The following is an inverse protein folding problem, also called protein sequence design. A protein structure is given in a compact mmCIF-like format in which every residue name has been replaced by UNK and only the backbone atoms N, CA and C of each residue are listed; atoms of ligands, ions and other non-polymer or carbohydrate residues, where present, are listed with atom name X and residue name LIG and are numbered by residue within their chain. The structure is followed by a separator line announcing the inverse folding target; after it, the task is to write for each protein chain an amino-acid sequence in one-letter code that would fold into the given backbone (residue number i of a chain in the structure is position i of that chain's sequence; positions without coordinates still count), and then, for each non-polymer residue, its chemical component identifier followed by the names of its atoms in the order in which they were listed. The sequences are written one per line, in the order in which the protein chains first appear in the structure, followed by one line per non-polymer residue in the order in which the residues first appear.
data_IF_453635595966
#
_entry.id   IF_453635595966
#
_cell.length_a   1.000
_cell.length_b   1.000
_cell.length_c   1.000
_cell.angle_alpha   90.00
_cell.angle_beta   90.00
_cell.angle_gamma   90.00
#
_symmetry.space_group_name_H-M   'P 1'
#
loop_
_entity.id
_entity.type
_entity.pdbx_description
1 polymer ?
#
# COMPACT_ATOMS: atom_id res chain seq x y z
N UNK A 1 -13.19 -19.01 -64.83
CA UNK A 1 -12.07 -19.28 -63.40
C UNK A 1 -12.65 -18.57 -62.94
N UNK A 2 -13.01 -18.51 -61.41
CA UNK A 2 -13.70 -17.53 -60.49
C UNK A 2 -12.33 -17.79 -59.11
N UNK A 3 -11.67 -16.38 -59.32
CA UNK A 3 -10.46 -16.27 -58.41
C UNK A 3 -10.87 -16.30 -57.09
N UNK A 4 -10.91 -16.39 -56.32
CA UNK A 4 -10.96 -16.66 -54.58
C UNK A 4 -9.88 -16.06 -54.25
N UNK A 5 -11.08 -14.51 -53.77
CA UNK A 5 -10.08 -13.39 -53.19
C UNK A 5 -9.42 -13.86 -51.80
N UNK A 6 -8.12 -14.10 -51.74
CA UNK A 6 -7.83 -14.67 -50.50
C UNK A 6 -8.00 -13.40 -49.36
N UNK A 7 -8.12 -14.21 -48.18
CA UNK A 7 -8.59 -12.78 -46.87
C UNK A 7 -7.18 -12.47 -46.16
N UNK A 8 -6.93 -10.93 -46.29
CA UNK A 8 -6.15 -10.35 -46.10
C UNK A 8 -5.76 -10.43 -44.79
N UNK A 9 -4.79 -10.93 -44.36
CA UNK A 9 -4.36 -11.49 -42.62
C UNK A 9 -4.78 -10.34 -41.88
N UNK A 10 -5.03 -9.62 -40.83
CA UNK A 10 -4.95 -8.41 -40.01
C UNK A 10 -4.05 -7.68 -39.79
N UNK A 11 -3.57 -6.69 -40.65
CA UNK A 11 -2.88 -5.86 -40.73
C UNK A 11 -2.60 -5.03 -38.86
N UNK A 12 -1.28 -5.49 -38.84
CA UNK A 12 -1.52 -4.39 -37.52
C UNK A 12 -0.85 -3.42 -37.56
N UNK A 13 -2.04 -3.03 -37.49
CA UNK A 13 -1.88 -1.16 -37.47
C UNK A 13 -1.11 -0.14 -36.73
N UNK A 14 -0.20 -0.58 -37.32
CA UNK A 14 0.99 0.61 -36.20
C UNK A 14 0.30 2.07 -35.44
N UNK A 15 -0.20 2.15 -34.72
CA UNK A 15 -0.53 3.47 -33.85
C UNK A 15 -0.07 4.61 -34.41
N UNK A 16 -0.95 5.34 -34.65
CA UNK A 16 -0.82 6.51 -35.15
C UNK A 16 0.01 7.27 -34.23
N UNK A 17 0.99 8.07 -34.89
CA UNK A 17 2.25 8.50 -33.82
C UNK A 17 1.29 9.73 -33.29
N UNK A 18 0.42 10.33 -33.48
CA UNK A 18 -0.24 11.09 -32.46
C UNK A 18 -1.38 10.19 -31.27
N UNK A 19 -1.58 8.96 -31.54
CA UNK A 19 -2.13 8.32 -30.87
C UNK A 19 -1.04 7.90 -29.57
N UNK A 20 0.37 7.51 -30.08
CA UNK A 20 0.62 6.96 -28.74
C UNK A 20 1.27 8.24 -28.00
N UNK A 21 1.58 9.39 -28.83
CA UNK A 21 1.84 10.82 -27.81
C UNK A 21 0.48 11.18 -26.66
N UNK A 22 -0.73 11.11 -27.37
CA UNK A 22 -1.95 10.93 -26.16
C UNK A 22 -1.59 10.22 -25.48
N UNK A 23 -1.37 8.65 -25.41
CA UNK A 23 -1.12 7.58 -24.47
C UNK A 23 -0.09 8.28 -22.99
N UNK A 24 0.76 8.71 -23.87
CA UNK A 24 1.99 9.13 -23.44
C UNK A 24 1.81 10.67 -22.21
N UNK A 25 0.94 11.48 -22.71
CA UNK A 25 0.64 12.23 -22.37
C UNK A 25 -0.85 12.18 -20.90
N UNK A 26 -1.41 11.18 -21.07
CA UNK A 26 -2.51 10.64 -20.23
C UNK A 26 -1.28 9.67 -19.31
N UNK A 27 -0.52 8.75 -19.26
CA UNK A 27 0.30 8.36 -18.26
C UNK A 27 1.25 9.69 -17.88
N UNK A 28 1.45 10.65 -18.19
CA UNK A 28 2.27 11.95 -17.19
C UNK A 28 1.26 12.28 -16.52
N UNK A 29 0.36 12.85 -17.11
CA UNK A 29 -0.87 13.70 -16.29
C UNK A 29 -1.58 12.56 -14.87
N UNK A 30 -1.39 11.16 -15.37
CA UNK A 30 -2.24 9.96 -14.30
C UNK A 30 -0.91 9.70 -13.05
N UNK A 31 0.25 9.64 -12.96
CA UNK A 31 1.03 10.23 -12.51
C UNK A 31 1.04 11.12 -11.63
N UNK A 32 1.33 12.51 -12.19
CA UNK A 32 1.12 13.92 -11.25
C UNK A 32 0.50 13.47 -10.70
N UNK A 33 -0.92 13.64 -10.49
CA UNK A 33 -2.41 13.22 -10.04
C UNK A 33 -1.68 12.25 -8.76
N UNK A 34 -1.53 11.13 -9.48
CA UNK A 34 -1.38 10.14 -8.12
C UNK A 34 -0.24 10.40 -6.98
N UNK A 35 0.85 11.29 -7.50
CA UNK A 35 1.57 11.68 -6.62
C UNK A 35 1.39 13.07 -5.89
N UNK A 36 0.39 14.00 -6.16
CA UNK A 36 -0.46 15.29 -5.47
C UNK A 36 -1.14 14.85 -4.21
N UNK A 37 -2.13 13.60 -4.82
CA UNK A 37 -2.86 12.20 -3.91
C UNK A 37 -2.21 12.12 -2.80
N UNK A 38 -0.84 11.09 -3.06
CA UNK A 38 0.10 10.46 -1.87
C UNK A 38 0.06 11.84 -1.04
N UNK A 39 0.81 13.17 -1.44
CA UNK A 39 1.06 13.95 -0.14
C UNK A 39 0.21 15.18 0.58
N UNK A 40 -0.95 14.85 -0.28
CA UNK A 40 -2.36 15.49 0.21
C UNK A 40 -2.98 14.49 1.75
N UNK A 41 -2.54 13.21 1.48
CA UNK A 41 -2.47 12.29 3.02
C UNK A 41 -1.33 12.08 3.83
N UNK A 42 -0.26 12.40 3.54
CA UNK A 42 0.56 12.67 4.14
C UNK A 42 0.92 13.45 5.18
N UNK A 43 0.41 14.80 4.49
CA UNK A 43 -0.09 16.24 5.34
C UNK A 43 -1.11 16.01 6.58
N UNK A 44 -1.77 15.00 6.45
CA UNK A 44 -2.99 15.24 7.30
C UNK A 44 -2.93 14.33 8.04
N UNK A 45 -2.21 13.13 8.22
CA UNK A 45 -1.83 12.17 9.53
C UNK A 45 -0.38 11.33 9.14
N UNK A 46 0.31 11.37 10.33
CA UNK A 46 1.49 11.36 10.45
C UNK A 46 1.93 9.34 11.30
N UNK A 47 2.32 8.77 10.86
CA UNK A 47 2.78 7.49 11.35
C UNK A 47 3.80 7.50 11.45
N UNK A 48 4.30 7.34 12.79
CA UNK A 48 5.98 7.29 13.51
C UNK A 48 6.33 6.32 14.70
N UNK A 49 7.36 6.13 14.82
CA UNK A 49 7.79 5.30 16.09
C UNK A 49 7.42 3.74 16.14
N UNK A 50 7.49 3.56 15.17
CA UNK A 50 7.30 2.10 14.70
C UNK A 50 8.46 1.12 15.93
N UNK A 51 7.89 0.24 16.38
CA UNK A 51 8.64 -0.84 17.34
C UNK A 51 7.88 -1.91 17.30
N UNK A 52 8.80 -2.96 17.95
CA UNK A 52 8.22 -4.37 18.16
C UNK A 52 7.83 -4.19 19.69
N UNK A 53 6.97 -4.03 20.30
CA UNK A 53 6.65 -4.09 22.05
C UNK A 53 6.43 -5.46 22.28
N UNK A 54 6.20 -6.61 21.30
CA UNK A 54 6.45 -8.18 22.24
C UNK A 54 6.30 -8.70 20.75
N UNK A 55 7.24 -10.21 21.26
CA UNK A 55 7.13 -10.97 19.83
C UNK A 55 7.62 -12.71 20.84
N UNK A 56 6.81 -13.83 19.50
CA UNK A 56 7.16 -15.08 20.23
C UNK A 56 7.10 -15.83 18.59
N UNK A 57 7.35 -17.05 18.96
CA UNK A 57 7.52 -18.08 17.54
C UNK A 57 5.92 -17.90 16.77
N UNK A 58 4.68 -17.38 17.81
CA UNK A 58 3.71 -17.48 16.98
C UNK A 58 2.79 -15.85 16.70
N UNK A 59 3.26 -14.72 17.63
CA UNK A 59 2.63 -13.97 17.62
C UNK A 59 3.71 -12.75 17.24
N UNK A 60 3.59 -11.79 16.69
CA UNK A 60 4.11 -10.39 17.35
C UNK A 60 3.18 -9.36 16.99
N UNK A 61 3.90 -8.69 18.11
CA UNK A 61 3.22 -7.21 18.53
C UNK A 61 4.24 -5.70 18.09
N UNK A 62 3.04 -4.92 17.02
CA UNK A 62 3.80 -4.25 16.69
C UNK A 62 3.44 -2.24 16.87
N UNK A 63 4.07 -1.73 18.05
CA UNK A 63 3.83 -0.40 18.35
C UNK A 63 4.01 0.47 17.39
N UNK A 64 2.85 1.67 17.34
CA UNK A 64 3.15 2.73 16.37
C UNK A 64 2.54 3.59 17.02
N UNK A 65 2.95 5.16 16.37
CA UNK A 65 2.03 6.31 17.39
C UNK A 65 1.58 6.94 15.89
N UNK A 66 0.50 7.66 15.70
CA UNK A 66 -0.06 7.79 14.80
C UNK A 66 -0.94 9.04 15.40
N UNK A 67 -0.41 9.81 14.61
CA UNK A 67 -1.10 11.82 14.82
C UNK A 67 -1.83 12.12 13.36
N UNK A 68 -3.14 12.50 13.92
CA UNK A 68 -3.84 13.36 13.29
C UNK A 68 -3.86 14.37 13.42
N UNK A 69 -3.53 15.82 12.43
CA UNK A 69 -2.69 16.98 11.99
C UNK A 69 -4.09 17.43 11.39
N UNK A 70 -5.89 17.22 11.66
CA UNK A 70 -6.75 17.79 10.84
C UNK A 70 -7.65 18.03 12.01
N UNK A 71 -8.65 18.92 11.67
CA UNK A 71 -9.49 19.10 12.31
C UNK A 71 -11.04 18.47 12.73
N UNK A 72 -10.69 17.43 11.87
CA UNK A 72 -11.88 16.39 12.01
C UNK A 72 -11.72 14.73 12.51
N UNK A 73 -12.19 14.23 12.17
CA UNK A 73 -12.12 12.57 13.19
C UNK A 73 -11.91 11.90 11.57
N UNK A 74 -10.52 11.43 11.34
CA UNK A 74 -10.23 10.29 10.58
C UNK A 74 -10.63 9.03 10.67
N UNK A 75 -11.09 8.65 9.73
CA UNK A 75 -11.32 6.95 9.77
C UNK A 75 -10.35 6.43 8.47
N UNK A 76 -9.39 5.64 8.81
CA UNK A 76 -8.37 5.01 8.36
C UNK A 76 -8.23 3.70 8.31
N UNK A 77 -7.95 3.11 6.98
CA UNK A 77 -7.66 1.83 6.85
C UNK A 77 -5.98 1.76 6.95
N UNK A 78 -5.47 0.41 7.67
CA UNK A 78 -3.87 0.47 7.73
C UNK A 78 -3.45 -0.38 7.74
N UNK A 79 -2.53 -0.47 6.39
CA UNK A 79 -2.09 -1.81 6.28
C UNK A 79 -0.66 -2.05 6.34
N UNK A 80 -0.72 -2.72 8.10
CA UNK A 80 0.99 -3.21 9.03
C UNK A 80 1.35 -4.62 8.04
N UNK A 81 2.48 -4.58 7.90
CA UNK A 81 3.29 -5.84 7.37
C UNK A 81 4.43 -5.58 8.16
N UNK A 82 4.96 -7.29 8.47
CA UNK A 82 6.22 -7.06 9.20
C UNK A 82 7.17 -8.71 8.58
N UNK A 83 8.10 -8.27 8.28
CA UNK A 83 9.40 -9.04 7.60
C UNK A 83 10.06 -9.49 8.55
N UNK A 84 10.78 -10.48 8.28
CA UNK A 84 11.82 -11.26 8.29
C UNK A 84 13.51 -10.13 8.03
N UNK A 85 14.50 -11.04 8.08
CA UNK A 85 15.86 -10.10 8.08
C UNK A 85 16.03 -10.64 6.23
N UNK A 86 15.84 -11.63 6.03
CA UNK A 86 15.43 -12.22 4.67
C UNK A 86 14.67 -11.40 3.32
N UNK A 87 13.92 -10.30 4.19
CA UNK A 87 12.71 -9.39 3.57
C UNK A 87 11.37 -10.29 3.50
N UNK A 88 11.40 -11.37 3.79
CA UNK A 88 10.28 -12.37 3.68
C UNK A 88 9.31 -11.95 4.60
N UNK A 89 8.06 -11.94 4.06
CA UNK A 89 6.51 -11.33 5.00
C UNK A 89 6.26 -12.27 5.82
N UNK A 90 6.57 -12.02 7.14
CA UNK A 90 6.38 -12.68 8.46
C UNK A 90 4.77 -12.52 8.93
N UNK A 91 4.08 -11.45 7.98
CA UNK A 91 2.51 -11.19 8.57
C UNK A 91 2.11 -9.94 7.98
N UNK A 92 0.72 -9.77 7.31
CA UNK A 92 0.14 -8.83 7.33
C UNK A 92 -1.01 -8.87 7.69
N UNK A 93 -1.86 -7.73 8.13
CA UNK A 93 -3.34 -7.13 8.50
C UNK A 93 -3.45 -5.53 7.91
N UNK A 94 -4.55 -5.55 7.46
CA UNK A 94 -5.31 -4.75 7.37
C UNK A 94 -6.63 -4.16 8.12
N UNK A 95 -6.72 -3.10 8.64
CA UNK A 95 -7.55 -3.36 9.71
C UNK A 95 -7.79 -1.64 9.85
N UNK A 96 -9.04 -1.21 10.36
CA UNK A 96 -9.32 0.47 10.33
C UNK A 96 -9.15 1.01 11.76
N UNK A 97 -8.68 2.48 11.47
CA UNK A 97 -8.76 3.03 13.17
C UNK A 97 -9.27 4.58 12.71
N UNK A 98 -10.05 4.65 13.73
CA UNK A 98 -10.44 5.88 13.53
C UNK A 98 -9.67 6.84 14.87
N UNK A 99 -8.62 7.95 14.36
CA UNK A 99 -8.25 9.06 14.81
C UNK A 99 -8.63 10.33 15.58
N UNK A 100 -8.88 10.58 16.39
CA UNK A 100 -9.95 12.02 17.14
C UNK A 100 -8.52 13.15 15.87
N UNK A 101 -9.33 14.50 15.84
CA UNK A 101 -9.01 15.71 16.14
C UNK A 101 -8.05 16.00 16.38
N UNK A 102 -6.30 16.73 15.87
CA UNK A 102 -5.52 16.97 16.36
C UNK A 102 -4.68 16.01 18.04
N UNK A 103 -5.04 15.03 17.67
CA UNK A 103 -4.61 14.14 18.45
C UNK A 103 -3.50 13.12 18.24
N UNK A 104 -2.20 12.75 19.00
CA UNK A 104 -1.77 11.85 18.89
C UNK A 104 -1.66 10.79 19.80
N UNK A 105 -1.56 9.63 18.94
CA UNK A 105 -1.87 8.45 19.96
C UNK A 105 -1.04 7.62 19.93
N UNK A 106 -0.13 6.51 20.69
CA UNK A 106 0.72 5.54 20.73
C UNK A 106 -0.24 3.88 20.88
N UNK A 107 -0.45 3.44 19.99
CA UNK A 107 -0.93 1.73 19.24
C UNK A 107 -0.20 0.83 18.90
N UNK A 108 -0.70 -0.53 19.26
CA UNK A 108 -0.18 -1.63 19.20
C UNK A 108 -0.94 -2.36 18.48
N UNK A 109 -0.70 -3.49 17.59
CA UNK A 109 -1.42 -4.33 16.67
C UNK A 109 -0.67 -5.83 17.05
N UNK A 110 -1.25 -6.19 17.39
CA UNK A 110 -0.91 -7.76 17.22
C UNK A 110 -0.99 -8.40 16.41
N UNK A 111 -0.25 -9.54 15.89
CA UNK A 111 -0.11 -10.25 14.95
C UNK A 111 -0.20 -11.71 15.49
N UNK A 112 -1.70 -12.07 15.53
CA UNK A 112 -1.66 -13.86 15.95
C UNK A 112 -1.45 -14.47 15.00
N UNK A 113 -2.05 -14.30 13.81
CA UNK A 113 -1.66 -15.38 12.37
C UNK A 113 -0.82 -15.13 11.56
N UNK A 114 0.73 -15.54 11.96
CA UNK A 114 2.11 -15.69 10.82
C UNK A 114 1.78 -16.12 9.71
N UNK A 115 2.32 -15.83 8.29
CA UNK A 115 2.49 -16.65 7.50
C UNK A 115 3.44 -17.62 7.60
N UNK A 116 4.56 -17.75 8.34
CA UNK A 116 5.25 -18.05 8.45
C UNK A 116 5.64 -17.88 10.03
N UNK A 117 5.92 -19.21 11.23
CA UNK A 117 6.65 -18.75 12.68
C UNK A 117 7.60 -18.11 12.40
N UNK A 118 8.08 -17.64 13.60
CA UNK A 118 9.13 -17.05 13.62
C UNK A 118 10.38 -18.54 14.56
N UNK A 119 11.59 -18.83 13.98
CA UNK A 119 12.29 -19.63 14.64
C UNK A 119 12.99 -19.55 15.69
N UNK A 120 13.20 -20.57 16.26
CA UNK A 120 13.56 -20.23 18.34
C UNK A 120 14.84 -19.18 18.27
N UNK A 121 14.83 -18.06 18.83
CA UNK A 121 15.27 -16.99 18.58
C UNK A 121 15.77 -16.22 17.45
N UNK A 122 14.80 -16.41 16.97
CA UNK A 122 14.67 -15.66 15.34
C UNK A 122 13.66 -14.06 15.82
N UNK A 123 14.24 -12.78 15.44
CA UNK A 123 13.44 -11.60 15.86
C UNK A 123 12.93 -11.12 14.48
N UNK A 124 11.61 -10.14 14.40
CA UNK A 124 11.28 -9.83 13.96
C UNK A 124 12.09 -8.83 13.42
N UNK A 125 12.61 -8.53 12.09
CA UNK A 125 13.26 -7.32 11.83
C UNK A 125 13.29 -5.90 11.41
N UNK A 126 11.91 -5.87 10.31
CA UNK A 126 11.40 -4.92 9.84
C UNK A 126 9.78 -4.72 9.89
N UNK A 127 9.09 -3.83 10.28
CA UNK A 127 7.51 -3.62 10.29
C UNK A 127 7.62 -1.95 9.53
N UNK A 128 6.14 -2.17 9.00
CA UNK A 128 5.76 -1.18 8.08
C UNK A 128 4.44 -0.68 7.80
N UNK A 129 3.89 0.18 8.31
CA UNK A 129 2.80 0.54 8.55
C UNK A 129 2.34 1.55 7.53
N UNK A 130 1.12 1.54 6.47
CA UNK A 130 1.11 2.36 5.67
C UNK A 130 -0.61 3.07 5.90
N UNK A 131 -0.91 3.80 5.20
CA UNK A 131 -2.65 4.27 4.74
C UNK A 131 -2.24 3.34 3.90
N UNK A 132 -3.79 2.56 4.05
CA UNK A 132 -4.07 1.99 2.74
C UNK A 132 -5.58 3.08 2.12
N UNK A 133 -5.55 3.57 0.81
CA UNK A 133 -6.55 4.12 0.45
C UNK A 133 -7.93 3.52 0.27
N UNK A 134 -9.42 3.74 1.05
CA UNK A 134 -10.27 2.95 0.74
C UNK A 134 -10.69 3.32 -0.36
N UNK A 135 -10.37 2.06 -1.38
CA UNK A 135 -11.01 1.92 -2.72
C UNK A 135 -12.75 2.35 -2.95
N UNK A 136 -12.90 3.36 -2.85
CA UNK A 136 -14.29 3.72 -3.50
C UNK A 136 -14.81 2.67 -4.70
N UNK A 137 -15.52 1.80 -4.28
CA UNK A 137 -16.21 1.11 -5.12
C UNK A 137 -17.52 2.26 -5.39
#
# INVERSE_FOLDING_TARGET
MRSFDRMEWPRRYKLKGSVLLLVIAAMVISFLWMQRSNQALADKVEISEISFDNWGTQFIEVGYTIENKTDKVLDLYLLAKVWDEDEIELASALFMVEIPPRTRQTRSKLFDSLNRSLKEGERPYRAGIMPYPKRKM
#
